data_IF_503240174153
#
_entry.id   IF_503240174153
#
_cell.length_a   1.000
_cell.length_b   1.000
_cell.length_c   1.000
_cell.angle_alpha   90.00
_cell.angle_beta   90.00
_cell.angle_gamma   90.00
#
_symmetry.space_group_name_H-M   'P 1'
#
loop_
_entity.id
_entity.type
_entity.pdbx_description
1 polymer ?
#
# COMPACT_ATOMS: atom_id res chain seq x y z
N UNK A 1 7.36 8.18 0.30
CA UNK A 1 7.73 9.20 -0.40
C UNK A 1 6.54 10.48 -0.77
N UNK A 2 6.56 11.32 -0.12
CA UNK A 2 5.60 11.88 0.08
C UNK A 2 5.19 12.97 -1.34
N UNK A 3 4.50 12.31 -2.35
CA UNK A 3 4.48 12.41 -3.57
C UNK A 3 2.41 12.40 -4.00
N UNK A 4 2.25 11.18 -3.37
CA UNK A 4 0.35 11.14 -3.67
C UNK A 4 -0.28 11.86 -3.05
N UNK A 5 -0.89 12.38 -2.62
CA UNK A 5 -1.86 13.23 -1.79
C UNK A 5 -3.18 12.62 -1.68
N UNK A 6 -3.37 11.73 -3.03
CA UNK A 6 -4.84 11.09 -3.15
C UNK A 6 -4.75 9.67 -2.93
N UNK A 7 -6.02 8.95 -2.77
CA UNK A 7 -5.61 7.52 -2.37
C UNK A 7 -5.66 6.84 -3.73
N UNK A 8 -4.26 5.90 -3.28
CA UNK A 8 -4.15 5.18 -4.52
C UNK A 8 -3.05 4.15 -4.31
N UNK A 9 -3.11 2.97 -4.79
CA UNK A 9 -2.37 2.18 -4.88
C UNK A 9 -1.24 2.50 -5.41
N UNK A 10 0.06 2.26 -4.79
CA UNK A 10 1.83 2.16 -5.58
C UNK A 10 2.56 1.94 -4.80
N UNK A 11 3.77 1.92 -4.97
CA UNK A 11 4.82 1.09 -4.31
C UNK A 11 5.07 0.52 -3.39
N UNK A 12 5.06 -0.91 -3.19
CA UNK A 12 4.84 -1.28 -1.47
C UNK A 12 6.19 -0.90 -0.81
N UNK A 13 6.12 -0.17 0.26
CA UNK A 13 7.25 0.65 0.94
C UNK A 13 7.92 -0.44 2.08
N UNK A 14 7.40 -1.56 2.23
CA UNK A 14 8.16 -3.11 2.73
C UNK A 14 8.84 -3.86 2.07
N UNK A 15 8.30 -3.69 0.67
CA UNK A 15 9.02 -4.90 -0.24
C UNK A 15 8.19 -6.02 -0.18
N UNK A 16 7.52 -6.17 0.88
CA UNK A 16 6.19 -7.39 0.80
C UNK A 16 5.77 -7.75 -0.17
N UNK A 17 4.77 -6.73 -0.68
CA UNK A 17 3.99 -7.07 -1.79
C UNK A 17 4.45 -6.22 -2.94
N UNK A 18 3.48 -5.80 -3.99
CA UNK A 18 4.21 -5.13 -5.36
C UNK A 18 2.99 -3.78 -5.24
N UNK A 19 2.34 -4.08 -4.66
CA UNK A 19 1.48 -2.40 -4.76
C UNK A 19 1.06 -2.48 -2.75
N UNK A 20 0.87 -1.40 -1.94
CA UNK A 20 0.18 -0.63 -1.25
C UNK A 20 -0.85 0.14 -1.37
N UNK A 21 -1.91 0.45 -0.73
CA UNK A 21 -2.85 1.39 -0.71
C UNK A 21 -2.44 2.84 0.07
N UNK A 22 -2.29 3.33 -0.68
CA UNK A 22 -2.18 4.86 0.20
C UNK A 22 -3.39 5.55 0.06
N UNK A 23 -3.72 6.00 1.99
CA UNK A 23 -5.27 6.61 1.72
C UNK A 23 -5.35 8.02 1.68
N UNK A 24 -4.04 9.04 1.44
CA UNK A 24 -3.90 10.30 1.49
C UNK A 24 -3.02 10.72 2.58
N UNK A 25 -3.00 9.94 3.59
CA UNK A 25 -2.00 10.24 4.77
C UNK A 25 -1.17 9.40 5.28
N UNK A 26 -1.91 7.52 5.48
CA UNK A 26 -0.97 7.03 5.60
C UNK A 26 -1.18 5.82 4.79
N UNK A 27 -0.21 4.81 4.76
CA UNK A 27 0.07 3.31 3.65
C UNK A 27 -1.05 2.38 4.98
N UNK A 28 -2.10 2.12 4.42
CA UNK A 28 -3.15 1.23 4.50
C UNK A 28 -2.30 -0.68 5.03
N UNK A 29 -3.47 -1.33 5.30
CA UNK A 29 -3.48 -2.82 5.83
C UNK A 29 -3.22 -3.59 3.68
N UNK A 30 -4.18 -2.57 2.72
CA UNK A 30 -4.45 -3.33 1.32
C UNK A 30 -3.67 -3.37 1.04
N UNK A 31 -3.37 -4.61 0.60
CA UNK A 31 -2.06 -4.27 -0.37
C UNK A 31 -2.53 -5.89 -1.67
N UNK A 32 -1.82 -5.93 -2.95
CA UNK A 32 -1.75 -6.26 -4.38
C UNK A 32 -0.52 -6.87 -4.64
N UNK A 33 -0.91 -7.95 -5.14
CA UNK A 33 0.22 -9.04 -5.40
C UNK A 33 -0.05 -9.89 -6.86
N UNK A 34 0.22 -9.92 -8.05
CA UNK A 34 -0.13 -10.30 -9.29
C UNK A 34 -1.79 -10.48 -9.39
N UNK A 35 -2.00 -9.21 -9.83
CA UNK A 35 -2.95 -8.78 -9.78
C UNK A 35 -4.50 -8.94 -8.77
N UNK A 36 -3.94 -9.09 -7.41
CA UNK A 36 -5.09 -9.60 -6.33
C UNK A 36 -4.69 -8.70 -5.62
N UNK A 37 -5.82 -8.97 -4.98
CA UNK A 37 -5.43 -8.11 -3.45
C UNK A 37 -5.99 -8.93 -2.17
N UNK A 38 -5.06 -8.57 -1.29
CA UNK A 38 -5.02 -9.07 0.15
C UNK A 38 -4.68 -8.07 1.37
N UNK A 39 -5.07 -8.68 2.56
CA UNK A 39 -4.12 -7.80 3.46
C UNK A 39 -3.69 -8.10 4.05
N UNK A 40 -2.29 -7.29 4.87
CA UNK A 40 -1.52 -7.26 5.39
C UNK A 40 -0.99 -6.29 6.72
N UNK A 41 -1.61 -6.47 7.84
CA UNK A 41 -1.76 -5.67 8.85
C UNK A 41 -0.25 -5.05 8.68
N UNK A 42 -0.22 -3.65 9.18
CA UNK A 42 1.14 -2.72 9.59
C UNK A 42 1.46 -3.12 11.12
N UNK A 43 2.58 -3.46 11.00
CA UNK A 43 3.76 -4.17 11.55
C UNK A 43 3.61 -2.60 12.97
N UNK A 44 2.99 -3.36 14.38
CA UNK A 44 3.08 -2.11 14.85
C UNK A 44 4.25 -1.35 15.33
#
# INVERSE_FOLDING_TARGET
MPGNLLPSFDADPSGRYELRYWDGSAWTEHVSRAGQQFTDPPVA
#
